data_IF_453452328066
#
_entry.id   IF_453452328066
#
_cell.length_a   1.000
_cell.length_b   1.000
_cell.length_c   1.000
_cell.angle_alpha   90.00
_cell.angle_beta   90.00
_cell.angle_gamma   90.00
#
_symmetry.space_group_name_H-M   'P 1'
#
loop_
_entity.id
_entity.type
_entity.pdbx_description
1 polymer ?
#
# COMPACT_ATOMS: atom_id res chain seq x y z
N UNK A 1 10.15 -0.42 18.81
CA UNK A 1 9.13 0.08 18.09
C UNK A 1 10.03 1.76 17.53
N UNK A 2 10.01 2.00 16.46
CA UNK A 2 11.16 3.44 15.90
C UNK A 2 10.44 4.36 16.75
N UNK A 3 11.66 5.64 16.98
CA UNK A 3 11.16 6.78 18.16
C UNK A 3 10.30 7.44 17.33
N UNK A 4 11.17 7.82 16.01
CA UNK A 4 10.73 8.85 15.04
C UNK A 4 8.56 8.42 15.17
N UNK A 5 8.69 7.44 14.74
CA UNK A 5 6.99 6.80 14.50
C UNK A 5 6.63 7.48 15.85
N UNK A 6 7.21 6.91 16.88
CA UNK A 6 6.38 6.76 18.64
C UNK A 6 6.24 8.55 18.82
N UNK A 7 7.14 9.44 18.18
CA UNK A 7 6.91 10.65 18.34
C UNK A 7 5.99 11.42 17.86
N UNK A 8 5.69 11.11 16.26
CA UNK A 8 4.55 11.66 15.61
C UNK A 8 3.56 11.04 15.99
N UNK A 9 3.09 10.19 15.92
CA UNK A 9 2.07 9.46 17.04
C UNK A 9 1.61 10.60 18.55
N UNK A 10 2.38 10.44 18.66
CA UNK A 10 1.89 11.36 19.76
C UNK A 10 1.80 12.53 19.76
N UNK A 11 2.28 13.76 18.92
CA UNK A 11 1.76 14.91 18.26
C UNK A 11 0.70 15.00 17.51
N UNK A 12 0.00 13.86 16.71
CA UNK A 12 -1.54 13.36 16.65
C UNK A 12 -2.43 13.53 17.71
N UNK A 13 -1.43 13.20 18.93
CA UNK A 13 -2.69 12.89 19.89
C UNK A 13 -3.40 11.29 19.73
N UNK A 14 -2.44 10.38 18.75
CA UNK A 14 -2.92 9.32 18.97
C UNK A 14 -2.57 8.06 19.38
N UNK A 15 -3.42 7.22 19.46
CA UNK A 15 -2.58 5.77 19.95
C UNK A 15 -2.10 4.74 18.97
N UNK A 16 -1.32 4.49 18.86
CA UNK A 16 -0.76 3.38 18.05
C UNK A 16 -1.03 1.86 19.03
N UNK A 17 -1.94 1.50 18.10
CA UNK A 17 -2.58 0.32 18.17
C UNK A 17 -2.90 -0.45 16.64
N UNK A 18 -2.93 -1.95 17.19
CA UNK A 18 -2.67 -2.78 15.74
C UNK A 18 -3.06 -2.25 14.70
N UNK A 19 -2.63 -2.08 13.59
CA UNK A 19 -3.33 -1.71 12.30
C UNK A 19 -3.16 -2.76 10.98
N UNK A 20 -2.15 -3.93 11.72
CA UNK A 20 -2.21 -5.36 10.31
C UNK A 20 -1.78 -4.74 9.18
N UNK A 21 -2.19 -5.41 7.77
CA UNK A 21 -1.64 -5.43 6.73
C UNK A 21 -2.31 -5.11 5.63
N UNK A 22 -1.80 -3.83 4.77
CA UNK A 22 -2.88 -3.66 3.91
C UNK A 22 -2.11 -4.29 2.61
N UNK A 23 -3.30 -4.22 1.90
CA UNK A 23 -2.90 -5.18 0.51
C UNK A 23 -2.78 -6.33 0.39
N UNK A 24 -3.12 -6.95 -0.93
CA UNK A 24 -3.08 -8.68 -0.84
C UNK A 24 -2.04 -9.75 -1.83
N UNK A 25 -1.67 -8.99 -2.47
CA UNK A 25 -0.51 -9.50 -3.74
C UNK A 25 0.66 -9.19 -3.53
N UNK A 26 0.51 -7.38 -2.84
CA UNK A 26 1.14 -6.67 -2.61
C UNK A 26 1.08 -6.21 -1.07
N UNK A 27 1.65 -6.95 -0.24
CA UNK A 27 1.01 -6.36 1.55
C UNK A 27 2.28 -5.66 1.92
N UNK A 28 1.33 -4.89 2.81
CA UNK A 28 2.53 -3.95 3.95
C UNK A 28 1.76 -3.63 5.24
N UNK A 29 2.69 -4.46 6.13
CA UNK A 29 2.62 -4.70 7.24
C UNK A 29 2.97 -2.71 7.78
N UNK A 30 1.55 -2.68 8.35
CA UNK A 30 1.61 -1.15 9.06
C UNK A 30 1.83 -1.24 10.28
N UNK A 31 2.22 -2.08 10.86
CA UNK A 31 2.48 -2.04 12.50
C UNK A 31 4.11 -2.15 12.39
N UNK A 32 4.62 -2.41 11.01
CA UNK A 32 6.16 -3.10 11.30
C UNK A 32 6.57 -1.60 10.49
N UNK A 33 5.45 -1.02 9.75
CA UNK A 33 6.10 0.02 8.66
C UNK A 33 6.61 1.54 9.48
N UNK A 34 7.79 1.60 9.14
CA UNK A 34 8.43 2.76 10.05
C UNK A 34 8.22 4.33 9.19
N UNK A 35 7.77 3.87 8.20
CA UNK A 35 6.88 5.29 7.13
C UNK A 35 8.76 5.62 6.76
N UNK A 36 9.54 5.08 5.94
CA UNK A 36 10.82 4.87 5.49
C UNK A 36 10.72 5.67 4.41
N UNK A 37 10.03 4.71 3.22
CA UNK A 37 9.65 5.17 2.24
C UNK A 37 10.30 4.87 0.99
N UNK A 38 11.36 3.76 1.55
CA UNK A 38 12.60 3.45 0.42
C UNK A 38 11.86 2.45 -0.44
N UNK A 39 10.22 1.69 -0.43
CA UNK A 39 9.69 1.15 -1.07
C UNK A 39 8.52 1.97 -2.10
N UNK A 40 8.49 3.28 -1.95
CA UNK A 40 7.84 4.06 -2.79
C UNK A 40 8.99 4.27 -3.40
N UNK A 41 10.47 4.54 -3.56
CA UNK A 41 11.36 5.33 -4.10
C UNK A 41 12.16 3.77 -4.68
N UNK A 42 11.70 2.76 -4.34
CA UNK A 42 12.44 1.46 -5.11
C UNK A 42 11.06 1.01 -6.47
N UNK A 43 10.10 1.34 -6.40
CA UNK A 43 9.40 0.55 -7.14
C UNK A 43 9.28 1.46 -8.61
N UNK A 44 9.55 0.54 -9.43
CA UNK A 44 9.77 1.42 -11.44
C UNK A 44 8.27 1.42 -11.56
N UNK A 45 7.17 0.49 -10.96
CA UNK A 45 5.71 1.16 -11.37
C UNK A 45 4.73 1.96 -10.25
N UNK A 46 5.73 2.42 -9.39
CA UNK A 46 5.10 3.50 -8.50
C UNK A 46 3.44 3.17 -7.95
N UNK A 47 3.76 1.80 -7.56
CA UNK A 47 2.10 0.72 -7.15
C UNK A 47 1.90 1.60 -5.24
N UNK A 48 2.99 2.59 -4.60
CA UNK A 48 2.70 3.11 -3.50
C UNK A 48 2.65 4.43 -3.40
N UNK A 49 1.50 4.83 -2.24
CA UNK A 49 1.57 6.38 -2.32
C UNK A 49 1.83 6.50 -0.72
N UNK A 50 1.94 7.71 0.22
CA UNK A 50 1.55 8.01 1.25
C UNK A 50 -0.21 7.94 1.53
N UNK A 51 -0.33 7.48 2.68
CA UNK A 51 -1.95 7.12 2.74
C UNK A 51 -1.96 8.89 3.40
N UNK A 52 -1.54 9.19 4.56
CA UNK A 52 -2.25 10.84 4.70
C UNK A 52 -1.91 11.82 3.64
N UNK A 53 -1.17 11.69 2.88
CA UNK A 53 -1.20 12.76 1.65
C UNK A 53 -2.62 12.37 1.02
N UNK A 54 -3.02 11.71 0.62
CA UNK A 54 -4.24 11.33 0.35
C UNK A 54 -5.87 11.78 0.91
N UNK A 55 -5.29 10.83 2.65
CA UNK A 55 -6.38 11.12 3.22
C UNK A 55 -6.17 11.73 4.63
N UNK A 56 -5.82 12.88 5.41
CA UNK A 56 -5.72 12.60 6.64
C UNK A 56 -6.59 12.62 7.51
N UNK A 57 -6.32 11.43 7.98
CA UNK A 57 -6.75 10.43 9.05
C UNK A 57 -5.93 9.58 9.80
N UNK A 58 -6.39 9.21 11.03
CA UNK A 58 -5.78 8.15 12.00
C UNK A 58 -5.84 6.81 10.93
N UNK A 59 -4.16 6.07 11.37
CA UNK A 59 -4.18 5.01 10.95
C UNK A 59 -5.48 3.68 11.39
N UNK A 60 -5.71 3.70 12.14
CA UNK A 60 -7.21 2.99 12.67
C UNK A 60 -8.61 3.31 12.04
N UNK A 61 -8.44 4.61 11.53
CA UNK A 61 -9.87 5.06 10.94
C UNK A 61 -9.34 4.60 9.45
N UNK A 62 -8.28 4.99 8.93
CA UNK A 62 -7.38 4.23 7.58
C UNK A 62 -8.29 2.90 7.46
N UNK A 63 -7.77 1.87 8.44
CA UNK A 63 -7.87 0.89 7.78
C UNK A 63 -9.54 -0.14 8.07
N UNK A 64 -10.26 1.40 8.70
CA UNK A 64 -12.03 0.74 8.85
C UNK A 64 -12.59 1.32 7.83
N UNK A 65 -11.61 2.40 7.18
CA UNK A 65 -12.38 2.95 5.59
C UNK A 65 -12.93 1.86 4.63
N UNK A 66 -14.16 2.15 4.73
CA UNK A 66 -14.95 1.00 3.57
C UNK A 66 -15.21 2.20 2.10
N UNK A 67 -14.50 3.51 2.66
CA UNK A 67 -15.06 4.34 0.96
C UNK A 67 -14.09 3.96 0.57
N UNK A 68 -13.99 4.47 -1.20
CA UNK A 68 -13.36 4.76 -2.27
C UNK A 68 -12.36 5.49 -1.54
N UNK A 69 -10.67 4.87 -1.81
CA UNK A 69 -10.49 5.86 -1.90
C UNK A 69 -9.72 6.08 -3.20
N UNK A 70 -9.37 7.45 -3.07
CA UNK A 70 -8.86 8.31 -4.83
C UNK A 70 -7.15 7.61 -5.31
N UNK A 71 -6.41 7.55 -4.29
CA UNK A 71 -5.45 7.23 -5.23
C UNK A 71 -4.54 8.60 -5.48
N UNK A 72 -4.53 9.72 -4.69
CA UNK A 72 -4.06 11.18 -4.82
C UNK A 72 -3.17 11.01 -3.92
N UNK A 73 -2.70 10.27 -3.17
CA UNK A 73 -1.42 10.42 -2.09
C UNK A 73 -0.01 10.17 -2.68
N UNK A 74 0.68 10.99 -2.48
CA UNK A 74 2.28 11.18 -3.16
C UNK A 74 2.82 10.22 -2.86
N UNK A 75 3.64 10.50 -4.24
CA UNK A 75 4.62 9.05 -4.70
C UNK A 75 5.64 9.20 -4.12
N UNK A 76 6.17 10.21 -3.82
CA UNK A 76 7.63 10.85 -3.81
C UNK A 76 8.21 10.68 -2.12
N UNK A 77 9.48 9.82 -1.62
CA UNK A 77 9.46 9.48 -0.57
C UNK A 77 9.39 10.72 0.58
N UNK A 78 10.14 11.69 0.19
CA UNK A 78 10.22 12.70 0.93
C UNK A 78 9.05 13.63 1.19
N UNK A 79 7.84 13.55 0.26
CA UNK A 79 6.85 14.17 0.68
C UNK A 79 5.70 13.63 1.50
N UNK A 80 6.31 12.70 2.51
CA UNK A 80 5.53 12.10 3.32
C UNK A 80 5.07 13.07 4.36
N UNK A 81 3.56 12.99 5.15
CA UNK A 81 3.21 14.07 5.61
C UNK A 81 4.52 13.78 7.39
N UNK A 82 4.47 12.56 7.48
CA UNK A 82 5.31 12.50 9.26
C UNK A 82 5.34 10.67 9.20
N UNK A 83 6.14 10.14 10.10
CA UNK A 83 6.14 9.27 10.10
C UNK A 83 4.95 8.27 10.57
N UNK A 84 4.34 8.76 10.91
CA UNK A 84 2.94 7.96 10.78
C UNK A 84 2.23 7.50 9.94
N UNK A 85 2.48 8.52 8.49
CA UNK A 85 2.13 8.50 7.04
C UNK A 85 2.79 7.20 6.69
N UNK A 86 1.90 5.89 6.79
CA UNK A 86 2.24 4.43 6.16
C UNK A 86 2.23 4.72 4.51
N UNK A 87 3.29 4.00 4.40
CA UNK A 87 3.20 3.49 2.92
C UNK A 87 2.06 2.50 1.97
N UNK A 88 1.24 2.87 0.94
CA UNK A 88 0.02 1.88 0.92
C UNK A 88 0.59 1.76 -0.66
N UNK A 89 0.16 0.09 -0.97
CA UNK A 89 0.47 -0.34 -1.91
C UNK A 89 -1.14 -0.44 -2.83
N UNK A 90 -1.63 1.11 -2.89
CA UNK A 90 -2.85 1.12 -3.47
C UNK A 90 -3.17 0.87 -4.87
N UNK A 91 -2.28 0.75 -5.44
CA UNK A 91 -2.15 -0.02 -7.07
C UNK A 91 -1.30 -1.37 -7.55
N UNK A 92 -1.83 -2.25 -6.22
CA UNK A 92 -0.80 -3.52 -6.25
C UNK A 92 -1.04 -4.27 -7.42
N UNK A 93 -2.14 -4.16 -8.43
CA UNK A 93 -2.37 -4.54 -9.55
C UNK A 93 -1.14 -4.59 -10.64
N UNK A 94 -0.75 -3.03 -10.41
CA UNK A 94 0.03 -2.81 -11.43
C UNK A 94 1.48 -3.05 -11.44
N UNK A 95 1.68 -4.11 -10.26
CA UNK A 95 3.19 -4.53 -9.59
C UNK A 95 3.41 -5.93 -10.38
N UNK A 96 5.06 -5.34 -11.00
CA UNK A 96 5.69 -6.66 -11.86
C UNK A 96 6.31 -7.53 -11.58
N UNK A 97 6.25 -7.51 -10.13
CA UNK A 97 6.93 -8.70 -9.13
C UNK A 97 8.72 -8.69 -8.79
N UNK A 98 9.25 -7.34 -9.07
CA UNK A 98 10.44 -7.78 -9.48
C UNK A 98 11.26 -7.12 -7.74
N UNK A 99 10.39 -7.65 -6.78
CA UNK A 99 10.57 -8.05 -5.54
C UNK A 99 11.62 -6.63 -4.66
N UNK A 100 11.75 -5.59 -5.90
CA UNK A 100 12.92 -4.36 -5.24
C UNK A 100 12.57 -3.92 -3.71
N UNK A 101 10.67 -3.67 -3.62
CA UNK A 101 10.54 -2.74 -2.61
C UNK A 101 10.15 -3.79 -1.23
N UNK A 102 10.38 -5.27 -1.75
CA UNK A 102 10.97 -6.12 -0.07
C UNK A 102 12.34 -6.06 0.05
N UNK A 103 13.18 -5.93 -1.01
CA UNK A 103 15.13 -6.01 -0.82
C UNK A 103 14.89 -4.91 0.10
N UNK A 104 14.37 -3.72 -0.21
CA UNK A 104 14.91 -2.28 0.36
C UNK A 104 13.82 -1.72 1.61
N UNK A 105 13.27 -2.53 2.24
CA UNK A 105 12.31 -1.75 3.51
C UNK A 105 12.98 -2.60 4.62
N UNK A 106 13.44 -1.61 5.19
CA UNK A 106 14.38 -1.91 6.45
C UNK A 106 13.67 -2.61 7.52
N UNK A 107 11.99 -2.80 7.47
CA UNK A 107 11.89 -3.45 8.75
C UNK A 107 11.34 -4.26 8.03
N UNK A 108 11.40 -4.88 7.23
CA UNK A 108 10.67 -6.10 6.01
C UNK A 108 9.53 -6.00 6.54
N UNK A 109 8.50 -5.12 6.27
CA UNK A 109 6.98 -4.74 6.38
C UNK A 109 6.18 -5.24 5.41
N UNK A 110 7.36 -4.72 3.49
CA UNK A 110 6.50 -5.19 2.71
C UNK A 110 7.08 -6.94 2.14
N UNK A 111 5.95 -7.68 1.80
CA UNK A 111 5.68 -8.82 0.95
C UNK A 111 5.24 -8.78 -0.49
N UNK A 112 6.00 -9.45 -1.28
CA UNK A 112 4.81 -9.50 -2.78
C UNK A 112 4.95 -10.95 -3.34
N UNK A 113 3.66 -11.74 -3.34
CA UNK A 113 3.05 -13.11 -3.86
C UNK A 113 2.13 -13.03 -4.91
N UNK A 114 2.75 -13.58 -6.00
CA UNK A 114 2.23 -13.80 -7.62
C UNK A 114 1.46 -14.14 -7.14
N UNK A 115 0.97 -15.42 -6.24
CA UNK A 115 0.48 -16.60 -5.74
C UNK A 115 -1.05 -15.95 -5.51
N UNK A 116 -1.03 -14.70 -5.08
CA UNK A 116 -2.07 -13.96 -4.83
C UNK A 116 -2.86 -13.35 -5.62
N UNK A 117 -2.52 -13.15 -6.81
CA UNK A 117 -3.15 -12.47 -7.56
C UNK A 117 -4.82 -12.50 -7.86
N UNK A 118 -5.10 -14.44 -8.27
CA UNK A 118 -6.00 -14.65 -8.17
C UNK A 118 -7.65 -13.86 -7.17
N UNK A 119 -6.74 -13.78 -6.09
CA UNK A 119 -7.73 -13.30 -4.66
C UNK A 119 -7.88 -12.13 -4.56
N UNK A 120 -6.69 -11.48 -4.99
CA UNK A 120 -6.77 -9.65 -5.26
C UNK A 120 -8.08 -9.52 -5.99
N UNK A 121 -7.99 -9.75 -7.56
CA UNK A 121 -8.91 -9.94 -8.58
C UNK A 121 -10.18 -10.30 -8.52
N UNK A 122 -10.18 -11.08 -7.62
CA UNK A 122 -11.12 -11.80 -7.10
C UNK A 122 -11.96 -10.45 -6.71
N UNK A 123 -11.29 -10.07 -5.18
CA UNK A 123 -12.15 -9.49 -3.98
C UNK A 123 -11.86 -7.83 -5.24
N UNK A 124 -11.09 -7.67 -6.06
CA UNK A 124 -11.91 -6.20 -6.79
C UNK A 124 -12.60 -6.76 -7.79
N UNK A 125 -12.91 -7.74 -7.64
CA UNK A 125 -14.21 -8.35 -9.05
C UNK A 125 -13.69 -7.66 -10.59
N UNK A 126 -12.17 -7.79 -10.33
CA UNK A 126 -11.85 -7.91 -12.10
C UNK A 126 -11.45 -9.03 -12.44
N UNK A 127 -11.14 -9.90 -11.97
CA UNK A 127 -10.80 -11.33 -12.00
C UNK A 127 -11.82 -11.95 -13.68
N UNK A 128 -10.67 -12.45 -14.14
CA UNK A 128 -11.32 -12.95 -15.84
C UNK A 128 -10.25 -14.39 -16.21
N UNK A 129 -11.37 -15.16 -16.11
CA UNK A 129 -10.87 -16.66 -16.45
C UNK A 129 -10.08 -16.34 -17.75
N UNK A 130 -8.77 -16.09 -17.87
CA UNK A 130 -8.35 -15.93 -19.48
C UNK A 130 -8.35 -17.10 -20.05
N UNK A 131 -8.88 -17.46 -21.19
CA UNK A 131 -8.15 -18.66 -22.29
C UNK A 131 -7.13 -18.46 -22.80
N UNK A 132 -6.07 -19.48 -23.29
CA UNK A 132 -4.90 -19.08 -23.74
C UNK A 132 -4.94 -18.21 -24.89
N UNK A 133 -4.56 -17.02 -25.48
CA UNK A 133 -4.36 -16.28 -26.11
C UNK A 133 -5.33 -14.92 -26.02
N UNK A 134 -5.79 -14.69 -24.54
CA UNK A 134 -6.80 -13.84 -24.04
C UNK A 134 -6.24 -12.39 -24.22
N UNK A 135 -6.55 -11.50 -24.43
CA UNK A 135 -5.72 -10.15 -24.08
C UNK A 135 -5.65 -9.69 -22.27
N UNK A 136 -4.29 -9.71 -22.05
CA UNK A 136 -3.87 -9.09 -20.75
C UNK A 136 -5.21 -7.88 -20.46
N UNK A 137 -6.23 -8.31 -19.90
CA UNK A 137 -6.96 -7.30 -19.01
C UNK A 137 -6.43 -6.16 -18.18
N UNK A 138 -5.52 -6.17 -17.97
CA UNK A 138 -4.63 -5.21 -16.89
C UNK A 138 -3.51 -4.45 -18.16
N UNK A 139 -3.63 -4.40 -19.35
CA UNK A 139 -3.15 -3.32 -20.21
C UNK A 139 -3.73 -2.00 -20.49
N UNK A 140 -4.51 -2.06 -19.35
CA UNK A 140 -5.22 -0.34 -19.49
C UNK A 140 -5.18 0.01 -17.87
N UNK A 141 -4.35 1.17 -18.21
CA UNK A 141 -4.41 1.72 -16.96
C UNK A 141 -5.55 2.94 -16.51
N UNK A 142 -6.86 2.32 -16.46
CA UNK A 142 -8.30 2.84 -15.15
C UNK A 142 -7.89 2.10 -13.92
N UNK A 143 -7.60 2.88 -12.92
CA UNK A 143 -7.76 2.03 -11.50
C UNK A 143 -9.00 1.99 -11.04
N UNK A 144 -9.65 0.73 -10.71
CA UNK A 144 -10.69 0.55 -10.16
C UNK A 144 -10.44 0.49 -8.33
N UNK A 145 -10.16 1.84 -7.84
CA UNK A 145 -9.69 1.30 -6.49
C UNK A 145 -10.49 1.05 -5.19
N UNK A 146 -10.63 -0.66 -4.89
CA UNK A 146 -11.70 -0.37 -3.76
C UNK A 146 -10.42 -0.57 -2.42
N UNK A 147 -11.23 0.30 -1.50
CA UNK A 147 -10.25 0.59 -0.36
C UNK A 147 -9.17 -0.32 0.44
N UNK A 148 -8.52 -0.24 1.35
CA UNK A 148 -7.60 -0.67 1.72
C UNK A 148 -8.62 -1.98 2.73
N UNK A 149 -8.59 -2.89 2.65
CA UNK A 149 -8.89 -4.63 2.74
C UNK A 149 -8.09 -5.48 3.80
#
# INVERSE_FOLDING_TARGET
>A
KDEKVLADYKKHKEKMVPLGITGTMVANDWDSCIADGACIEACPVQIFQWYRTDKDISGIDAVKDKTPWKGLGTTEKEERLDYTDKADAIREHDCIWCMACVSVCPPQAVLVDQGLQEFHEKAAGTYQNLSSGAANPHSHHEVPSKGIV
#
